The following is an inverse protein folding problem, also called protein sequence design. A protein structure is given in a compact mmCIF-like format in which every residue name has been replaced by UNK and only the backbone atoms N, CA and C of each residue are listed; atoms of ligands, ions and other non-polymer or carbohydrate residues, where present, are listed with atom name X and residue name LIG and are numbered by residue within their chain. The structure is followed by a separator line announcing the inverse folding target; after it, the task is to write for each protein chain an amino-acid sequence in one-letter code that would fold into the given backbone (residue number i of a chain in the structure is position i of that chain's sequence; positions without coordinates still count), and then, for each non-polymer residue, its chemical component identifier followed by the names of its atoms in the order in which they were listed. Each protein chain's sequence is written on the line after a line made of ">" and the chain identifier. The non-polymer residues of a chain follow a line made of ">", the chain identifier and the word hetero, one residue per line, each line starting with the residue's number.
data_IF_798401364823
#
_entry.id   IF_798401364823
#
_cell.length_a   1.000
_cell.length_b   1.000
_cell.length_c   1.000
_cell.angle_alpha   90.00
_cell.angle_beta   90.00
_cell.angle_gamma   90.00
#
_symmetry.space_group_name_H-M   'P 1'
#
loop_
_entity.id
_entity.type
_entity.pdbx_description
1 polymer ?
#
# COMPACT_ATOMS: atom_id res chain seq x y z
N UNK A 1 32.01 -18.92 -1.31
CA UNK A 1 31.32 -17.70 -0.96
C UNK A 1 30.91 -17.31 -2.79
N UNK A 2 29.87 -17.64 -3.49
CA UNK A 2 29.20 -17.01 -4.58
C UNK A 2 30.07 -15.52 -4.76
N UNK A 3 30.57 -15.07 -5.38
CA UNK A 3 30.72 -13.45 -5.82
C UNK A 3 29.69 -13.54 -6.97
N UNK A 4 28.67 -12.69 -6.47
CA UNK A 4 27.38 -12.18 -6.68
C UNK A 4 27.89 -11.10 -7.31
N UNK A 5 28.50 -10.64 -8.71
CA UNK A 5 28.82 -9.60 -9.51
C UNK A 5 27.33 -8.49 -9.43
N UNK A 6 27.57 -7.35 -9.17
CA UNK A 6 26.26 -6.86 -9.23
C UNK A 6 25.43 -6.04 -10.20
N UNK A 7 26.11 -6.74 -11.23
CA UNK A 7 25.19 -6.50 -12.38
C UNK A 7 24.08 -7.96 -12.42
N UNK A 8 24.33 -9.23 -12.01
CA UNK A 8 23.80 -10.34 -11.65
C UNK A 8 23.12 -10.38 -11.09
N UNK A 9 22.90 -9.58 -10.00
CA UNK A 9 22.06 -8.96 -8.54
C UNK A 9 20.88 -8.09 -9.04
N UNK A 10 20.98 -7.00 -9.75
CA UNK A 10 20.72 -5.96 -10.09
C UNK A 10 19.47 -6.94 -11.58
N UNK A 11 19.92 -7.66 -12.36
CA UNK A 11 19.40 -8.41 -13.02
C UNK A 11 18.28 -9.28 -12.55
N UNK A 12 18.56 -9.94 -11.35
CA UNK A 12 17.47 -11.04 -10.66
C UNK A 12 16.50 -10.03 -9.93
N UNK A 13 17.13 -9.20 -9.37
CA UNK A 13 16.18 -8.19 -8.54
C UNK A 13 15.03 -7.25 -9.87
N UNK A 14 15.75 -7.21 -10.66
CA UNK A 14 14.56 -6.72 -12.13
C UNK A 14 14.14 -7.18 -12.38
N UNK A 15 14.32 -8.88 -12.83
CA UNK A 15 13.49 -9.69 -12.74
C UNK A 15 11.84 -10.13 -11.85
N UNK A 16 12.32 -10.59 -10.61
CA UNK A 16 11.45 -10.31 -9.70
C UNK A 16 10.65 -8.86 -9.29
N UNK A 17 10.89 -7.65 -9.80
CA UNK A 17 10.31 -6.34 -9.32
C UNK A 17 9.48 -6.98 -10.70
N UNK A 18 10.03 -6.64 -12.19
CA UNK A 18 8.53 -6.41 -13.30
C UNK A 18 7.68 -8.21 -13.16
N UNK A 19 8.22 -9.31 -12.53
CA UNK A 19 7.28 -10.20 -12.33
C UNK A 19 6.23 -9.67 -11.61
N UNK A 20 6.54 -8.78 -10.22
CA UNK A 20 5.51 -8.12 -9.34
C UNK A 20 4.79 -6.86 -10.24
N UNK A 21 5.25 -5.87 -10.64
CA UNK A 21 4.55 -5.26 -11.24
C UNK A 21 3.57 -5.72 -12.44
N UNK A 22 4.19 -7.33 -13.07
CA UNK A 22 3.02 -7.60 -13.91
C UNK A 22 1.73 -8.65 -12.89
N UNK A 23 2.56 -9.08 -11.87
CA UNK A 23 1.39 -9.42 -10.83
C UNK A 23 0.37 -8.59 -10.14
N UNK A 24 0.60 -7.45 -10.09
CA UNK A 24 -0.27 -6.35 -9.93
C UNK A 24 -1.18 -5.61 -10.96
N UNK A 25 -0.95 -5.75 -11.99
CA UNK A 25 -1.79 -5.42 -13.17
C UNK A 25 -2.32 -6.19 -13.47
N UNK A 26 -2.39 -7.73 -13.35
CA UNK A 26 -2.76 -8.51 -13.29
C UNK A 26 -4.10 -8.94 -12.11
N UNK A 27 -4.04 -8.74 -11.60
CA UNK A 27 -4.71 -8.93 -9.85
C UNK A 27 -4.64 -10.13 -9.56
N UNK A 28 -3.18 -10.70 -9.67
CA UNK A 28 -2.96 -12.22 -9.44
C UNK A 28 -3.07 -12.02 -7.58
N UNK A 29 -3.93 -12.43 -6.95
CA UNK A 29 -3.56 -12.30 -5.35
C UNK A 29 -2.69 -13.60 -4.54
N UNK A 30 -2.77 -14.25 -5.81
CA UNK A 30 -2.04 -15.84 -5.14
C UNK A 30 -0.53 -15.84 -5.23
N UNK A 31 -0.34 -15.11 -6.01
CA UNK A 31 1.29 -14.69 -6.56
C UNK A 31 2.40 -13.81 -5.70
N UNK A 32 0.86 -12.70 -5.79
CA UNK A 32 1.41 -11.36 -4.06
C UNK A 32 2.18 -11.75 -3.51
N UNK A 33 2.11 -12.42 -2.54
CA UNK A 33 2.37 -12.32 -1.09
C UNK A 33 4.01 -12.87 -1.48
N UNK A 34 4.37 -14.21 -2.14
CA UNK A 34 5.73 -14.21 -2.55
C UNK A 34 6.48 -13.95 -3.05
N UNK A 35 5.84 -12.90 -4.47
CA UNK A 35 6.74 -12.01 -4.93
C UNK A 35 7.45 -10.79 -4.48
N UNK A 36 6.40 -10.19 -2.96
CA UNK A 36 6.68 -9.32 -2.57
C UNK A 36 8.01 -9.95 -1.55
N UNK A 37 7.73 -10.91 -0.65
CA UNK A 37 8.54 -11.38 -0.26
C UNK A 37 10.15 -11.64 -0.88
N UNK A 38 10.00 -12.17 -1.70
CA UNK A 38 11.51 -12.12 -2.59
C UNK A 38 12.18 -10.90 -3.20
N UNK A 39 11.13 -9.87 -3.25
CA UNK A 39 11.87 -8.40 -3.41
C UNK A 39 11.76 -7.96 -2.08
N UNK A 40 11.55 -7.99 -1.03
CA UNK A 40 11.63 -7.22 -0.09
C UNK A 40 13.58 -8.06 0.62
N UNK A 41 13.54 -9.50 1.04
CA UNK A 41 14.38 -10.18 0.79
C UNK A 41 15.36 -9.89 -0.21
N UNK A 42 15.49 -10.09 -1.47
CA UNK A 42 16.59 -8.99 -2.25
C UNK A 42 16.58 -7.56 -2.11
N UNK A 43 16.12 -6.94 -1.43
CA UNK A 43 16.18 -5.24 -0.76
C UNK A 43 16.97 -5.30 0.20
N UNK A 44 16.60 -6.24 1.05
CA UNK A 44 17.13 -6.14 2.49
C UNK A 44 19.08 -6.58 2.42
N UNK A 45 19.11 -7.79 1.79
CA UNK A 45 20.12 -8.27 1.00
C UNK A 45 21.11 -7.81 0.30
N UNK A 46 20.29 -6.67 -0.62
CA UNK A 46 21.23 -5.47 -1.53
C UNK A 46 22.34 -4.65 0.20
N UNK A 47 21.24 -4.02 0.88
CA UNK A 47 22.06 -2.64 1.55
C UNK A 47 23.13 -3.69 2.21
N UNK A 48 23.50 -4.98 2.72
CA UNK A 48 23.82 -5.41 3.06
C UNK A 48 25.49 -5.72 2.05
N UNK A 49 25.35 -6.25 0.64
CA UNK A 49 25.95 -6.40 -0.41
C UNK A 49 26.54 -5.07 -0.91
N UNK A 50 25.83 -3.94 -0.86
CA UNK A 50 26.07 -2.73 -1.12
C UNK A 50 27.89 -2.26 -0.72
N UNK A 51 27.28 -2.40 0.76
CA UNK A 51 28.45 -1.49 1.49
C UNK A 51 29.87 -2.65 0.85
N UNK A 52 29.53 -3.81 0.68
CA UNK A 52 30.88 -4.97 0.58
C UNK A 52 31.33 -4.10 -1.10
N UNK A 53 30.30 -4.13 -2.23
CA UNK A 53 30.37 -3.58 -3.31
C UNK A 53 31.51 -2.29 -3.29
N UNK A 54 31.07 -0.85 -2.50
CA UNK A 54 31.85 0.28 -2.48
C UNK A 54 32.78 -0.04 -1.79
N UNK A 55 33.37 -1.29 -0.69
CA UNK A 55 34.68 -0.74 -0.67
C UNK A 55 35.30 -2.12 -1.60
N UNK A 56 35.26 -2.28 -2.44
CA UNK A 56 35.76 -3.20 -3.76
C UNK A 56 35.65 -2.43 -4.71
N UNK A 57 35.32 -1.30 -4.81
CA UNK A 57 35.05 -0.07 -6.08
C UNK A 57 34.50 -0.80 -7.58
N UNK A 58 33.19 -1.41 -6.57
CA UNK A 58 32.52 -1.99 -7.53
C UNK A 58 30.69 -0.88 -8.16
N UNK A 59 30.99 -0.04 -7.33
CA UNK A 59 29.98 0.42 -6.89
C UNK A 59 29.69 1.46 -7.93
N UNK A 60 29.59 1.45 -9.54
CA UNK A 60 29.86 2.33 -10.07
C UNK A 60 28.17 3.18 -10.56
N UNK A 61 28.73 4.14 -11.54
CA UNK A 61 27.11 5.40 -11.94
C UNK A 61 26.42 4.63 -12.49
N UNK A 62 26.55 3.63 -13.21
CA UNK A 62 25.24 2.60 -14.33
C UNK A 62 24.77 1.85 -12.58
N UNK A 63 25.31 1.51 -11.50
CA UNK A 63 24.52 0.57 -10.62
C UNK A 63 23.81 1.65 -9.87
N UNK A 64 24.61 2.92 -9.59
CA UNK A 64 23.44 3.93 -8.80
C UNK A 64 22.12 3.83 -9.62
N UNK A 65 22.21 4.02 -10.65
CA UNK A 65 21.16 5.01 -11.97
C UNK A 65 20.37 3.59 -11.24
N UNK A 66 20.55 2.21 -11.89
CA UNK A 66 20.00 1.61 -11.65
C UNK A 66 19.01 1.12 -9.94
N UNK A 67 19.27 1.49 -8.74
CA UNK A 67 18.84 1.66 -7.76
C UNK A 67 17.48 3.03 -7.85
N UNK A 68 18.29 3.66 -8.85
CA UNK A 68 17.19 5.10 -8.52
C UNK A 68 15.92 4.46 -9.65
N UNK A 69 16.55 3.84 -10.90
CA UNK A 69 15.22 3.22 -11.35
C UNK A 69 14.17 2.49 -10.87
N UNK A 70 15.13 1.20 -9.96
CA UNK A 70 14.09 0.75 -9.00
C UNK A 70 13.41 1.34 -8.26
N UNK A 71 13.70 2.36 -7.82
CA UNK A 71 13.02 2.98 -6.40
C UNK A 71 11.74 3.74 -7.45
N UNK A 72 12.15 4.12 -8.09
CA UNK A 72 11.03 5.11 -9.09
C UNK A 72 9.61 4.04 -9.47
N UNK A 73 10.18 2.44 -9.91
CA UNK A 73 9.16 1.86 -10.32
C UNK A 73 8.07 1.52 -8.76
N UNK A 74 9.31 1.05 -8.27
CA UNK A 74 8.36 0.81 -6.66
C UNK A 74 7.18 1.86 -6.23
N UNK A 75 7.41 3.20 -7.06
CA UNK A 75 6.44 4.09 -6.56
C UNK A 75 5.07 3.56 -7.63
N UNK A 76 5.52 3.19 -9.00
CA UNK A 76 4.22 2.90 -9.56
C UNK A 76 3.13 2.00 -9.30
N UNK A 77 4.36 0.86 -8.78
CA UNK A 77 3.79 -0.20 -7.84
C UNK A 77 2.82 -0.21 -6.43
N UNK A 78 3.50 0.65 -5.63
CA UNK A 78 2.37 1.20 -4.56
C UNK A 78 1.21 1.75 -5.44
N UNK A 79 1.74 2.85 -5.90
CA UNK A 79 0.38 3.51 -6.27
C UNK A 79 -0.65 2.58 -7.06
N UNK A 80 -0.37 1.71 -7.88
CA UNK A 80 -1.20 0.86 -8.42
C UNK A 80 -1.97 -0.27 -7.42
N UNK A 81 -1.50 -0.56 -6.70
CA UNK A 81 -2.06 -1.06 -4.51
C UNK A 81 -2.84 -0.21 -4.34
N UNK A 82 -2.77 1.08 -3.85
CA UNK A 82 -3.37 1.96 -3.61
C UNK A 82 -4.34 2.23 -4.14
N UNK A 83 -4.32 2.15 -5.72
CA UNK A 83 -5.79 2.14 -6.31
C UNK A 83 -6.56 1.21 -6.68
N UNK A 84 -6.46 0.13 -6.55
CA UNK A 84 -7.22 -1.21 -6.44
C UNK A 84 -7.89 -0.82 -4.66
N UNK A 85 -6.76 -1.39 -3.75
CA UNK A 85 -7.72 -0.96 -2.50
C UNK A 85 -8.86 -0.10 -2.31
N UNK A 86 -8.58 1.26 -3.07
CA UNK A 86 -10.11 2.47 -3.02
C UNK A 86 -10.70 1.67 -3.76
N UNK A 87 -10.76 0.92 -4.77
CA UNK A 87 -11.59 0.49 -5.78
C UNK A 87 -12.77 -0.83 -5.05
N UNK A 88 -11.87 -1.25 -3.88
CA UNK A 88 -12.52 -2.78 -3.26
C UNK A 88 -13.19 -2.06 -2.04
N UNK A 89 -12.10 -0.95 -1.40
CA UNK A 89 -13.47 -0.29 -0.36
C UNK A 89 -14.56 0.05 -1.26
N UNK A 90 -14.64 0.86 -2.14
CA UNK A 90 -16.10 1.53 -2.62
C UNK A 90 -16.98 0.44 -3.55
N UNK A 91 -16.29 -1.11 -3.94
CA UNK A 91 -17.32 -1.61 -4.10
C UNK A 91 -17.71 -2.83 -2.47
N UNK A 92 -16.62 -2.52 -1.46
CA UNK A 92 -17.45 -3.23 -0.54
C UNK A 92 -18.63 -1.78 0.25
N UNK A 93 -18.28 -0.85 0.27
CA UNK A 93 -19.34 0.16 0.40
C UNK A 93 -20.50 -0.21 -0.16
N UNK A 94 -20.50 -0.56 -1.88
CA UNK A 94 -22.09 -0.49 -2.56
C UNK A 94 -22.58 -1.73 -1.95
N UNK A 95 -22.00 -2.89 -1.22
CA UNK A 95 -22.20 -4.51 -1.86
C UNK A 95 -22.78 -4.58 0.09
N UNK A 96 -22.01 -3.76 0.56
CA UNK A 96 -22.63 -4.00 2.11
C UNK A 96 -22.27 -2.09 2.79
N UNK A 97 -23.44 -1.65 1.92
CA UNK A 97 -23.75 -0.34 2.24
C UNK A 97 -23.77 -0.31 4.14
N UNK A 98 -22.97 0.48 4.41
CA UNK A 98 -22.78 0.17 6.05
C UNK A 98 -23.95 0.50 6.63
N UNK A 99 -24.25 -0.80 6.95
CA UNK A 99 -25.63 -0.74 8.08
C UNK A 99 -25.21 -0.02 9.06
N UNK A 100 -25.30 1.71 8.97
CA UNK A 100 -25.33 2.15 10.18
C UNK A 100 -26.48 2.17 10.78
N UNK A 101 -27.04 0.99 10.80
CA UNK A 101 -28.52 0.69 11.97
C UNK A 101 -27.77 0.64 13.16
N UNK A 102 -27.57 1.52 14.10
CA UNK A 102 -26.77 1.55 15.25
C UNK A 102 -28.17 0.19 15.80
N UNK A 103 -27.84 -1.29 16.17
CA UNK A 103 -28.42 -2.44 16.83
C UNK A 103 -28.11 -2.18 18.20
N UNK A 104 -28.10 -1.03 18.68
CA UNK A 104 -28.18 -0.44 20.12
C UNK A 104 -28.43 1.17 20.02
N UNK A 105 -28.75 0.91 18.91
CA UNK A 105 -29.79 2.13 19.20
C UNK A 105 -31.28 2.37 20.27
N UNK A 106 -30.43 1.75 21.69
CA UNK A 106 -31.21 1.88 22.80
C UNK A 106 -32.25 2.70 23.13
N UNK A 107 -33.31 2.48 22.80
CA UNK A 107 -34.74 2.99 23.00
C UNK A 107 -34.43 3.65 24.63
N UNK A 108 -34.15 4.25 25.19
CA UNK A 108 -34.24 4.48 26.29
C UNK A 108 -34.68 5.60 26.72
N UNK A 109 -35.72 5.67 26.89
CA UNK A 109 -36.74 6.60 27.68
C UNK A 109 -36.74 7.06 28.71
N UNK A 110 -35.47 6.92 29.55
CA UNK A 110 -35.05 7.78 30.33
C UNK A 110 -33.64 8.52 30.48
N UNK A 111 -33.66 9.27 29.48
CA UNK A 111 -33.00 10.35 29.07
C UNK A 111 -33.10 11.64 29.03
N UNK A 112 -34.63 11.86 28.68
CA UNK A 112 -35.47 13.32 28.53
C UNK A 112 -35.13 14.20 29.38
N UNK A 113 -33.89 14.62 29.37
CA UNK A 113 -34.04 15.91 30.42
C UNK A 113 -34.52 16.78 29.62
N UNK A 114 -35.44 17.68 30.29
CA UNK A 114 -36.56 19.07 29.83
C UNK A 114 -35.82 19.85 29.25
N UNK A 115 -35.76 19.84 27.87
CA UNK A 115 -35.40 21.09 27.03
C UNK A 115 -36.60 21.78 27.39
N UNK A 116 -35.81 23.25 27.66
CA UNK A 116 -36.66 24.36 28.42
C UNK A 116 -36.98 24.97 26.46
N UNK A 117 -38.35 24.65 26.64
CA UNK A 117 -38.65 25.61 25.19
C UNK A 117 -38.87 26.98 25.29
N UNK A 118 -38.06 27.27 24.74
CA UNK A 118 -37.98 29.03 24.05
C UNK A 118 -39.07 29.49 23.84
N UNK A 119 -39.84 30.85 24.06
CA UNK A 119 -40.54 31.34 24.06
C UNK A 119 -41.00 31.88 22.64
N UNK A 120 -41.62 31.89 21.93
CA UNK A 120 -42.85 32.83 20.77
C UNK A 120 -42.76 31.89 19.80
N UNK A 121 -44.27 32.45 19.67
CA UNK A 121 -44.94 33.35 18.04
C UNK A 121 -45.91 34.13 18.63
N UNK A 122 -45.07 35.57 18.12
CA UNK A 122 -46.33 36.47 17.55
C UNK A 122 -47.32 35.89 16.50
N UNK A 123 -48.54 36.54 16.54
CA UNK A 123 -49.44 36.67 16.12
C UNK A 123 -49.98 38.16 15.60
N UNK A 124 -49.89 38.27 14.17
CA UNK A 124 -50.41 39.70 13.90
C UNK A 124 -51.80 39.66 13.87
N UNK A 125 -52.85 40.49 13.83
CA UNK A 125 -54.23 41.04 13.05
C UNK A 125 -54.72 41.82 13.78
#
# INVERSE_FOLDING_TARGET
>A
MNHTTPDSYFDALEAHFNQLAVAVAAGDIEVLPSLSEQVQQLSVNLSEVWQQWQRQGLANGVVTQRVKALAEGLQVVRANLLRRAMLVEQALNLVVPATVEPTYASSGTYGSGPKASGRLPTFAA
#
